data_IF_849155365981
#
_entry.id   IF_849155365981
#
_cell.length_a   1.000
_cell.length_b   1.000
_cell.length_c   1.000
_cell.angle_alpha   90.00
_cell.angle_beta   90.00
_cell.angle_gamma   90.00
#
_symmetry.space_group_name_H-M   'P 1'
#
loop_
_entity.id
_entity.type
_entity.pdbx_description
1 polymer ?
#
# COMPACT_ATOMS: atom_id res chain seq x y z
N UNK A 1 -13.68 -24.66 -12.31
CA UNK A 1 -13.65 -24.57 -11.10
C UNK A 1 -12.79 -24.09 -10.59
N UNK A 2 -11.55 -23.12 -11.45
CA UNK A 2 -10.59 -22.66 -11.07
C UNK A 2 -10.44 -21.02 -10.89
N UNK A 3 -11.18 -20.31 -11.60
CA UNK A 3 -11.03 -18.85 -11.57
C UNK A 3 -11.84 -18.10 -10.18
N UNK A 4 -12.01 -18.72 -9.31
CA UNK A 4 -13.03 -18.34 -8.32
C UNK A 4 -11.86 -18.01 -6.95
N UNK A 5 -10.99 -19.17 -6.92
CA UNK A 5 -10.26 -18.88 -5.83
C UNK A 5 -8.93 -17.79 -5.98
N UNK A 6 -8.41 -17.64 -6.80
CA UNK A 6 -7.46 -16.62 -7.31
C UNK A 6 -7.88 -15.19 -7.17
N UNK A 7 -8.78 -15.03 -7.62
CA UNK A 7 -9.65 -13.73 -7.23
C UNK A 7 -9.45 -13.46 -5.81
N UNK A 8 -10.43 -14.02 -4.77
CA UNK A 8 -9.82 -13.45 -3.63
C UNK A 8 -8.92 -13.45 -2.85
N UNK A 9 -7.88 -14.75 -3.30
CA UNK A 9 -6.25 -14.83 -2.89
C UNK A 9 -6.21 -13.12 -3.14
N UNK A 10 -6.07 -12.60 -4.42
CA UNK A 10 -5.88 -11.55 -4.99
C UNK A 10 -6.11 -10.20 -4.11
N UNK A 11 -7.50 -10.33 -3.39
CA UNK A 11 -8.35 -9.42 -2.57
C UNK A 11 -7.60 -9.70 -1.14
N UNK A 12 -7.21 -10.27 -0.72
CA UNK A 12 -6.40 -10.66 0.69
C UNK A 12 -5.31 -9.92 0.60
N UNK A 13 -4.44 -10.61 -0.28
CA UNK A 13 -3.20 -9.78 -0.34
C UNK A 13 -3.22 -8.09 -0.28
N UNK A 14 -4.14 -7.81 -1.00
CA UNK A 14 -4.32 -6.11 -1.39
C UNK A 14 -4.37 -5.49 -0.61
N UNK A 15 -5.28 -6.24 0.99
CA UNK A 15 -5.80 -5.16 1.90
C UNK A 15 -4.98 -5.81 2.87
N UNK A 16 -4.24 -7.07 2.97
CA UNK A 16 -2.69 -7.16 3.95
C UNK A 16 -1.47 -6.25 3.24
N UNK A 17 -1.27 -6.11 2.25
CA UNK A 17 -0.19 -4.88 1.75
C UNK A 17 -0.84 -3.46 2.56
N UNK A 18 -2.05 -3.18 2.30
CA UNK A 18 -2.76 -2.17 2.59
C UNK A 18 -2.93 -1.62 3.99
N UNK A 19 -2.97 -2.88 4.77
CA UNK A 19 -3.01 -2.54 6.45
C UNK A 19 -1.77 -2.16 6.98
N UNK A 20 -0.27 -2.98 6.10
CA UNK A 20 1.20 -2.64 6.66
C UNK A 20 1.45 -0.81 6.01
N UNK A 21 1.30 -0.66 5.28
CA UNK A 21 1.10 0.63 4.75
C UNK A 21 0.66 1.46 5.64
N UNK A 22 -0.34 0.93 5.90
CA UNK A 22 -1.55 2.20 7.09
C UNK A 22 -0.48 2.05 8.31
N UNK A 23 -0.25 1.08 8.99
CA UNK A 23 0.05 1.08 10.14
C UNK A 23 1.69 1.52 10.23
N UNK A 24 2.06 2.10 8.86
CA UNK A 24 3.32 2.56 8.98
C UNK A 24 3.09 4.19 8.39
N UNK A 25 2.49 5.18 9.20
CA UNK A 25 2.85 6.72 8.44
C UNK A 25 3.94 6.99 7.63
N UNK A 26 5.18 6.29 7.87
CA UNK A 26 6.19 7.65 6.77
C UNK A 26 7.25 6.06 6.64
N UNK A 27 7.84 6.02 5.39
CA UNK A 27 8.88 4.74 5.51
C UNK A 27 9.91 5.45 4.03
N UNK A 28 10.49 4.53 3.76
CA UNK A 28 11.52 4.87 2.57
C UNK A 28 11.21 3.60 1.83
N UNK A 29 11.00 4.02 0.24
CA UNK A 29 10.94 3.00 -0.92
C UNK A 29 11.14 1.71 -0.67
N UNK A 30 12.27 1.58 -0.41
CA UNK A 30 13.31 0.89 -0.34
C UNK A 30 12.73 -0.39 1.04
N UNK A 31 11.88 0.08 2.26
CA UNK A 31 11.51 -0.38 2.92
C UNK A 31 9.78 -1.13 2.41
N UNK A 32 8.98 0.24 1.86
CA UNK A 32 8.11 -0.19 1.54
C UNK A 32 8.12 -1.59 0.16
N UNK A 33 8.96 -1.09 -0.68
CA UNK A 33 9.55 -2.91 -1.40
C UNK A 33 9.65 -3.89 -0.19
N UNK A 34 10.57 -3.46 0.42
CA UNK A 34 11.08 -5.03 1.35
C UNK A 34 9.21 -5.48 2.23
N UNK A 35 8.39 -4.84 2.32
CA UNK A 35 7.36 -5.24 3.18
C UNK A 35 6.15 -6.12 2.30
N UNK A 36 6.13 -5.05 1.27
CA UNK A 36 4.66 -4.86 0.21
C UNK A 36 4.61 -5.97 -1.10
N UNK A 37 6.20 -6.03 -1.59
CA UNK A 37 6.95 -6.02 -2.70
C UNK A 37 6.44 -5.17 -3.62
N UNK A 38 7.35 -4.59 -4.90
CA UNK A 38 7.37 -3.57 -5.37
C UNK A 38 5.85 -3.67 -6.42
N UNK A 39 5.77 -5.09 -6.72
CA UNK A 39 4.33 -4.80 -7.41
C UNK A 39 3.17 -4.52 -6.89
N UNK A 40 2.81 -4.22 -5.35
CA UNK A 40 1.76 -3.43 -4.44
C UNK A 40 2.38 -2.28 -4.40
N UNK A 41 3.40 -1.54 -4.29
CA UNK A 41 4.01 -0.15 -4.45
C UNK A 41 3.46 0.08 -5.37
N UNK A 42 3.60 -0.20 -6.91
CA UNK A 42 3.59 0.28 -7.93
C UNK A 42 1.94 0.56 -8.27
N UNK A 43 1.57 -0.17 -7.62
CA UNK A 43 -0.36 -0.12 -7.92
C UNK A 43 -1.01 0.69 -7.08
N UNK A 44 -0.29 0.81 -5.72
CA UNK A 44 -1.02 2.02 -4.82
C UNK A 44 -0.31 3.56 -4.97
N UNK A 45 1.16 3.64 -5.77
CA UNK A 45 1.36 4.53 -6.30
C UNK A 45 0.71 5.07 -7.63
N UNK A 46 -0.14 4.14 -8.25
CA UNK A 46 -0.93 4.35 -9.60
C UNK A 46 -2.30 4.45 -9.11
N UNK A 47 -2.44 4.52 -7.73
CA UNK A 47 -4.34 4.96 -7.48
C UNK A 47 -4.16 5.78 -6.32
N UNK A 48 -3.21 6.52 -5.98
CA UNK A 48 -2.94 7.61 -5.40
C UNK A 48 -3.08 7.36 -3.81
N UNK A 49 -2.67 6.13 -3.67
CA UNK A 49 -2.56 5.50 -1.89
C UNK A 49 -1.43 5.50 -1.42
N UNK A 50 -0.42 5.45 -2.61
CA UNK A 50 0.45 6.15 -1.94
C UNK A 50 1.27 7.30 -2.26
N UNK A 51 1.59 8.22 -1.78
CA UNK A 51 2.47 9.57 -2.14
C UNK A 51 3.72 10.08 -2.05
N UNK A 52 4.38 10.42 -3.05
CA UNK A 52 5.77 10.86 -2.51
C UNK A 52 5.51 12.17 -1.55
N UNK A 53 6.40 12.25 -0.67
CA UNK A 53 6.60 13.42 0.33
C UNK A 53 8.57 13.33 0.39
N UNK A 54 9.06 15.12 1.15
CA UNK A 54 10.16 14.91 1.31
C UNK A 54 10.07 15.15 3.14
N UNK A 55 11.21 14.47 3.60
CA UNK A 55 11.87 15.72 5.28
C UNK A 55 12.62 16.39 4.62
N UNK A 56 13.28 17.01 5.60
CA UNK A 56 14.56 18.12 5.35
C UNK A 56 15.20 17.03 4.85
N UNK A 57 16.33 16.24 4.95
CA UNK A 57 16.75 15.30 4.43
C UNK A 57 16.88 14.21 3.60
N UNK A 58 15.57 13.76 3.02
CA UNK A 58 15.43 12.57 2.27
C UNK A 58 14.08 12.57 1.36
N UNK A 59 14.26 11.90 0.48
CA UNK A 59 12.48 11.85 0.20
C UNK A 59 12.16 9.94 0.34
N UNK A 60 10.59 11.18 1.31
CA UNK A 60 9.76 9.66 1.61
C UNK A 60 8.84 9.34 1.09
N UNK A 61 7.94 8.20 1.49
CA UNK A 61 6.66 7.78 0.80
C UNK A 61 5.93 7.10 2.12
N UNK A 62 4.38 8.05 2.17
CA UNK A 62 3.13 7.82 3.17
C UNK A 62 2.57 7.45 2.32
N UNK A 63 1.20 6.60 3.61
CA UNK A 63 -0.13 6.39 3.19
C UNK A 63 -0.94 8.01 2.30
N UNK A 64 -1.33 8.53 1.59
CA UNK A 64 -2.72 9.46 1.49
C UNK A 64 -3.74 9.11 2.28
N UNK A 65 -4.40 10.84 2.60
CA UNK A 65 -6.06 10.25 3.03
C UNK A 65 -6.90 9.81 2.32
N UNK A 66 -6.59 9.34 1.08
CA UNK A 66 -7.64 8.63 0.48
C UNK A 66 -7.43 6.94 0.75
N UNK A 67 -6.04 6.58 0.95
CA UNK A 67 -5.51 5.13 1.09
C UNK A 67 -6.31 5.34 2.64
N UNK A 68 -5.94 5.75 3.49
CA UNK A 68 -6.28 5.99 5.39
C UNK A 68 -7.79 5.94 4.87
N UNK A 69 -9.02 6.77 4.04
CA UNK A 69 -10.03 6.21 4.14
C UNK A 69 -10.45 5.35 3.60
N UNK A 70 -10.18 4.89 2.48
CA UNK A 70 -10.53 3.09 2.08
C UNK A 70 -10.27 2.49 3.02
N UNK A 71 -8.94 2.66 3.80
CA UNK A 71 -8.48 1.48 4.41
C UNK A 71 -9.71 1.63 5.78
N UNK A 72 -10.38 2.05 6.60
CA UNK A 72 -10.95 2.69 7.41
C UNK A 72 -12.44 1.96 6.64
N UNK A 73 -12.90 2.11 5.61
CA UNK A 73 -14.03 1.59 4.89
C UNK A 73 -14.17 0.06 4.77
N UNK A 74 -13.34 -0.50 4.49
CA UNK A 74 -12.86 -1.88 4.14
C UNK A 74 -12.84 -2.78 5.49
N UNK A 75 -12.31 -2.08 6.52
CA UNK A 75 -11.99 -2.58 7.90
C UNK A 75 -13.09 -3.48 9.11
#
# INVERSE_FOLDING_TARGET
MKNMETGRTRKSERLNALAKVNDKENGYMSELILEIGQKFVDEFIAVGFIICGYTLTAKTWRVSELGKEFYAEIK
#
